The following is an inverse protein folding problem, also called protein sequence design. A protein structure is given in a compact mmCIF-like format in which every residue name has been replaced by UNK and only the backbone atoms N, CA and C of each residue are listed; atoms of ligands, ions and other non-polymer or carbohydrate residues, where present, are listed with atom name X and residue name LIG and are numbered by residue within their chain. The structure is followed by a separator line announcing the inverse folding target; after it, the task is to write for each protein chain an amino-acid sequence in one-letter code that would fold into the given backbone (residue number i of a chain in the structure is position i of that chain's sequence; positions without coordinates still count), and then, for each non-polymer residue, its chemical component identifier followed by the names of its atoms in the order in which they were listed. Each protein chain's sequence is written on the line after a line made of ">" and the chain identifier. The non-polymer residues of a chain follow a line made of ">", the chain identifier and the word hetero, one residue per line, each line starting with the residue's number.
data_IF_227774540691
#
_entry.id   IF_227774540691
#
_cell.length_a   1.000
_cell.length_b   1.000
_cell.length_c   1.000
_cell.angle_alpha   90.00
_cell.angle_beta   90.00
_cell.angle_gamma   90.00
#
_symmetry.space_group_name_H-M   'P 1'
#
loop_
_entity.id
_entity.type
_entity.pdbx_description
1 polymer ?
#
# COMPACT_ATOMS: atom_id res chain seq x y z
N UNK A 1 45.01 -0.04 -2.87
CA UNK A 1 44.15 0.61 -1.89
C UNK A 1 43.06 1.12 -2.51
N UNK A 2 41.84 0.94 -3.19
CA UNK A 2 40.83 1.32 -3.91
C UNK A 2 39.65 1.54 -2.54
N UNK A 3 39.50 2.34 -2.53
CA UNK A 3 38.65 2.50 -1.06
C UNK A 3 37.20 2.60 -2.19
N UNK A 4 36.19 2.07 -2.25
CA UNK A 4 34.91 1.59 -2.82
C UNK A 4 34.28 2.22 -1.47
N UNK A 5 33.90 3.76 -1.59
CA UNK A 5 32.98 4.85 -1.13
C UNK A 5 31.47 4.19 -1.34
N UNK A 6 31.21 3.03 -1.00
CA UNK A 6 29.40 3.02 -1.20
C UNK A 6 28.44 4.18 -0.67
N UNK A 7 28.99 5.33 -1.76
CA UNK A 7 28.05 6.03 -1.95
C UNK A 7 26.68 5.78 -1.17
N UNK A 8 25.84 6.35 -0.29
CA UNK A 8 25.02 5.39 0.25
C UNK A 8 23.43 6.25 -0.38
N UNK A 9 23.61 7.10 -1.71
CA UNK A 9 23.04 7.51 -2.69
C UNK A 9 22.88 6.65 -3.86
N UNK A 10 23.83 5.91 -3.98
CA UNK A 10 23.78 4.88 -5.12
C UNK A 10 23.16 3.46 -5.52
N UNK A 11 22.55 3.54 -4.40
CA UNK A 11 21.47 2.10 -4.06
C UNK A 11 20.24 2.96 -3.95
N UNK A 12 20.07 3.87 -3.77
CA UNK A 12 18.39 4.38 -3.79
C UNK A 12 17.86 4.49 -5.60
N UNK A 13 17.47 3.22 -5.83
CA UNK A 13 17.30 2.88 -7.19
C UNK A 13 15.40 3.69 -6.48
N UNK A 14 15.47 4.58 -7.08
CA UNK A 14 14.18 5.75 -6.60
C UNK A 14 13.04 5.00 -5.83
N UNK A 15 12.73 4.38 -4.92
CA UNK A 15 11.65 3.84 -4.15
C UNK A 15 10.31 4.47 -4.79
N UNK A 16 10.16 3.61 -5.48
CA UNK A 16 8.25 3.41 -5.98
C UNK A 16 7.56 3.66 -4.80
N UNK A 17 7.06 4.95 -4.59
CA UNK A 17 5.86 5.19 -3.30
C UNK A 17 5.73 3.98 -3.09
N UNK A 18 5.24 3.47 -3.71
CA UNK A 18 4.09 1.83 -3.11
C UNK A 18 4.78 0.88 -4.64
N UNK A 19 4.60 -0.18 -3.73
CA UNK A 19 4.77 -1.44 -5.18
C UNK A 19 3.59 -1.31 -5.85
N UNK A 20 3.67 -1.62 -6.72
CA UNK A 20 1.75 -1.27 -7.70
C UNK A 20 0.41 -2.37 -6.87
N UNK A 21 1.11 -3.07 -6.65
CA UNK A 21 0.14 -4.01 -5.99
C UNK A 21 -0.95 -3.34 -4.77
N UNK A 22 0.37 -3.05 -3.71
CA UNK A 22 0.27 -2.10 -2.74
C UNK A 22 -1.14 -0.79 -2.86
N UNK A 23 -0.78 0.08 -3.82
CA UNK A 23 -1.28 1.03 -4.23
C UNK A 23 -2.72 0.56 -5.07
N UNK A 24 -2.57 -0.25 -5.50
CA UNK A 24 -4.09 -1.13 -5.83
C UNK A 24 -4.74 -1.43 -4.90
N UNK A 25 -4.24 -2.21 -4.08
CA UNK A 25 -4.65 -2.46 -2.85
C UNK A 25 -5.53 -1.50 -1.94
N UNK A 26 -4.47 -0.36 -1.33
CA UNK A 26 -4.91 0.84 -0.68
C UNK A 26 -6.25 1.49 -1.13
N UNK A 27 -5.86 1.63 -2.94
CA UNK A 27 -7.28 2.39 -3.58
C UNK A 27 -8.51 2.00 -3.69
N UNK A 28 -8.66 0.12 -3.80
CA UNK A 28 -9.75 -0.38 -3.61
C UNK A 28 -10.05 -0.41 -2.09
N UNK A 29 -9.01 -0.75 -0.94
CA UNK A 29 -9.69 -0.47 0.51
C UNK A 29 -10.57 1.03 0.49
N UNK A 30 -9.97 1.56 0.37
CA UNK A 30 -10.45 3.14 0.14
C UNK A 30 -11.67 3.27 -0.60
N UNK A 31 -11.71 2.75 -1.81
CA UNK A 31 -13.17 2.85 -2.45
C UNK A 31 -14.70 1.82 -1.87
N UNK A 32 -14.18 0.65 -1.26
CA UNK A 32 -14.93 0.02 -0.91
C UNK A 32 -15.77 0.56 0.88
N UNK A 33 -14.78 1.38 1.24
CA UNK A 33 -14.85 1.93 2.85
C UNK A 33 -16.03 3.27 2.20
N UNK A 34 -15.84 3.77 1.23
CA UNK A 34 -16.31 5.00 0.90
C UNK A 34 -18.13 4.56 0.62
N UNK A 35 -17.68 3.48 0.13
CA UNK A 35 -19.36 2.69 -0.76
C UNK A 35 -20.04 2.17 0.77
N UNK A 36 -19.44 1.65 1.75
CA UNK A 36 -19.88 1.25 3.19
C UNK A 36 -20.85 2.21 3.90
N UNK A 37 -19.95 3.60 4.09
CA UNK A 37 -20.33 4.20 4.38
C UNK A 37 -21.58 5.35 4.08
N UNK A 38 -21.67 5.53 2.95
CA UNK A 38 -22.39 6.48 2.06
C UNK A 38 -23.88 5.40 1.76
N UNK A 39 -23.51 3.97 1.74
CA UNK A 39 -24.46 2.89 1.67
C UNK A 39 -24.96 3.06 3.06
N UNK A 40 -24.86 3.18 4.36
CA UNK A 40 -24.51 3.08 5.57
C UNK A 40 -25.96 4.59 5.84
N UNK A 41 -25.44 5.42 5.36
CA UNK A 41 -26.07 6.81 5.49
C UNK A 41 -27.75 6.76 4.49
N UNK A 42 -27.20 5.59 3.53
CA UNK A 42 -29.07 5.91 2.77
C UNK A 42 -29.74 4.76 3.30
N UNK A 43 -29.51 4.14 3.94
CA UNK A 43 -30.44 3.08 4.80
C UNK A 43 -31.52 3.74 5.67
N UNK A 44 -30.06 4.69 6.45
CA UNK A 44 -30.94 5.03 7.92
C UNK A 44 -32.06 6.66 7.52
N UNK A 45 -32.71 6.64 6.51
CA UNK A 45 -33.29 7.54 6.25
C UNK A 45 -32.63 9.19 5.37
N UNK A 46 -32.62 9.60 4.48
CA UNK A 46 -32.01 10.69 3.96
C UNK A 46 -32.84 11.59 4.41
N UNK A 47 -31.99 12.95 4.99
CA UNK A 47 -32.20 13.88 5.84
C UNK A 47 -32.43 14.87 4.61
N UNK A 48 -33.43 16.00 4.80
CA UNK A 48 -33.86 17.13 3.68
C UNK A 48 -32.30 17.50 3.07
N UNK A 49 -30.95 17.56 3.76
CA UNK A 49 -30.20 17.95 2.84
C UNK A 49 -29.26 16.68 2.38
N UNK A 50 -29.88 15.81 1.85
CA UNK A 50 -28.85 14.37 2.37
C UNK A 50 -28.04 13.96 0.61
N UNK A 51 -28.07 14.49 -0.41
CA UNK A 51 -26.79 14.83 -1.54
C UNK A 51 -25.55 15.37 -0.28
N UNK A 52 -25.53 16.35 0.00
CA UNK A 52 -24.93 17.39 1.05
C UNK A 52 -23.91 16.00 1.90
N UNK A 53 -25.03 16.06 3.39
CA UNK A 53 -24.55 14.90 3.99
C UNK A 53 -23.84 13.84 3.18
N UNK A 54 -24.35 13.05 2.14
CA UNK A 54 -23.48 12.01 1.67
C UNK A 54 -22.22 12.52 1.13
N UNK A 55 -22.59 13.55 0.34
CA UNK A 55 -20.96 14.39 0.08
C UNK A 55 -19.70 13.90 1.17
N UNK A 56 -20.64 15.01 2.13
CA UNK A 56 -19.64 14.90 3.05
C UNK A 56 -18.98 13.62 4.54
N UNK A 57 -20.12 12.93 4.05
CA UNK A 57 -19.65 11.49 4.58
C UNK A 57 -18.23 11.21 4.17
N UNK A 58 -18.65 10.74 2.22
CA UNK A 58 -17.90 10.22 1.77
C UNK A 58 -16.41 10.84 1.33
N UNK A 59 -16.75 12.28 1.43
CA UNK A 59 -15.09 12.97 1.61
C UNK A 59 -14.68 12.72 2.95
N UNK A 60 -15.04 13.01 4.18
CA UNK A 60 -14.56 12.74 5.22
C UNK A 60 -13.80 11.40 5.46
N UNK A 61 -14.75 10.47 5.25
CA UNK A 61 -14.51 8.56 4.84
C UNK A 61 -13.32 8.75 4.16
N UNK A 62 -12.55 8.90 3.43
CA UNK A 62 -11.88 9.40 2.25
C UNK A 62 -10.51 10.04 2.56
N UNK A 63 -10.59 10.90 3.11
CA UNK A 63 -10.17 11.85 4.10
C UNK A 63 -8.93 11.27 4.96
N UNK A 64 -10.20 10.16 5.74
CA UNK A 64 -9.57 9.37 6.60
C UNK A 64 -8.49 8.32 6.31
N UNK A 65 -9.45 7.76 5.56
CA UNK A 65 -8.44 6.58 4.74
C UNK A 65 -7.35 7.07 4.49
N UNK A 66 -7.14 7.83 3.81
CA UNK A 66 -5.45 8.62 2.96
C UNK A 66 -4.79 8.80 4.32
N UNK A 67 -5.68 9.17 5.58
CA UNK A 67 -4.43 9.50 5.93
C UNK A 67 -3.93 7.75 7.30
N UNK A 68 -4.68 7.24 7.17
CA UNK A 68 -4.91 5.79 7.60
C UNK A 68 -4.17 5.28 6.84
N UNK A 69 -3.58 4.96 5.64
CA UNK A 69 -2.58 4.41 4.71
C UNK A 69 -1.41 5.37 4.99
N UNK A 70 -1.14 6.90 5.00
CA UNK A 70 -0.20 7.26 4.89
C UNK A 70 0.76 7.19 6.30
N UNK A 71 0.07 6.95 7.09
CA UNK A 71 0.56 6.06 8.71
C UNK A 71 1.06 4.70 8.64
N UNK A 72 0.34 3.95 7.96
CA UNK A 72 0.27 2.69 7.58
C UNK A 72 1.64 2.50 7.15
N UNK A 73 1.84 3.29 5.82
CA UNK A 73 3.21 3.41 5.01
C UNK A 73 4.58 3.95 6.32
N UNK A 74 4.15 4.90 6.96
CA UNK A 74 5.43 4.99 7.79
C UNK A 74 5.65 3.77 8.73
N UNK A 75 4.66 3.08 9.04
CA UNK A 75 4.96 2.23 10.44
C UNK A 75 5.68 1.54 9.44
N UNK A 76 4.98 0.97 8.04
CA UNK A 76 5.66 -0.33 7.38
C UNK A 76 7.40 0.04 7.15
N UNK A 77 7.76 1.24 6.42
CA UNK A 77 8.98 1.86 6.66
C UNK A 77 9.80 1.64 7.78
N UNK A 78 9.25 1.79 8.74
CA UNK A 78 10.12 2.25 9.95
C UNK A 78 10.46 0.39 10.60
N UNK A 79 9.12 -0.34 10.52
CA UNK A 79 8.99 -1.14 10.75
C UNK A 79 10.23 -2.09 10.36
N UNK A 80 10.07 -2.24 9.05
CA UNK A 80 10.77 -2.56 7.80
C UNK A 80 12.86 -2.60 8.00
N UNK A 81 12.64 -0.72 8.29
CA UNK A 81 14.17 -0.03 8.72
C UNK A 81 14.81 -1.24 10.30
N UNK A 82 13.81 -1.65 11.11
CA UNK A 82 14.05 -2.20 12.06
C UNK A 82 14.38 -3.44 12.47
N UNK A 83 13.80 -3.92 11.38
CA UNK A 83 13.77 -5.53 10.95
C UNK A 83 14.81 -5.96 10.67
N UNK A 84 15.64 -4.76 9.79
CA UNK A 84 16.77 -5.16 8.86
C UNK A 84 17.76 -4.43 9.84
N UNK A 85 18.18 -3.90 10.54
CA UNK A 85 18.87 -3.11 11.59
C UNK A 85 19.05 -4.05 12.53
N UNK A 86 17.82 -5.01 13.26
CA UNK A 86 18.12 -5.84 14.08
C UNK A 86 18.52 -7.16 13.63
N UNK A 87 17.99 -7.57 12.01
CA UNK A 87 19.21 -9.12 11.60
C UNK A 87 20.93 -8.37 11.72
N UNK A 88 20.89 -7.31 11.35
CA UNK A 88 22.35 -6.59 10.64
C UNK A 88 23.19 -6.94 12.05
N UNK A 89 22.79 -6.22 13.24
CA UNK A 89 23.36 -6.51 14.79
C UNK A 89 23.20 -8.28 15.20
N UNK A 90 22.25 -8.48 15.03
CA UNK A 90 22.46 -10.06 14.92
C UNK A 90 23.15 -10.75 14.42
N UNK A 91 23.94 -10.60 13.08
CA UNK A 91 24.77 -11.18 12.58
C UNK A 91 25.92 -10.69 12.81
N UNK A 92 26.17 -9.53 13.18
CA UNK A 92 27.62 -8.63 14.10
C UNK A 92 27.53 -9.02 15.29
N UNK A 93 26.88 -9.62 16.00
CA UNK A 93 26.63 -9.89 17.53
C UNK A 93 27.19 -11.46 17.90
N UNK A 94 26.59 -12.46 16.29
CA UNK A 94 26.64 -13.92 16.50
C UNK A 94 28.66 -14.29 17.06
N UNK A 95 28.35 -15.08 18.19
CA UNK A 95 29.90 -15.26 18.39
C UNK A 95 30.20 -16.62 17.99
N UNK A 96 29.58 -17.46 16.82
CA UNK A 96 30.41 -17.94 15.86
C UNK A 96 29.51 -17.67 14.31
N UNK A 97 30.40 -17.65 13.28
CA UNK A 97 30.24 -17.80 11.92
C UNK A 97 29.03 -18.76 11.48
N UNK A 98 29.22 -19.99 12.26
CA UNK A 98 27.92 -20.42 11.74
C UNK A 98 26.32 -20.51 11.78
N UNK A 99 26.30 -19.64 13.25
CA UNK A 99 25.13 -18.96 13.78
C UNK A 99 24.92 -17.92 12.88
N UNK A 100 25.89 -17.24 12.45
CA UNK A 100 25.30 -15.87 11.56
C UNK A 100 24.85 -16.32 10.45
N UNK A 101 25.62 -17.21 9.44
CA UNK A 101 25.20 -17.51 8.29
C UNK A 101 23.86 -18.19 8.34
N UNK A 102 23.31 -19.06 9.41
CA UNK A 102 22.18 -19.53 9.85
C UNK A 102 21.24 -18.03 9.69
N UNK A 103 21.40 -17.03 10.39
CA UNK A 103 20.60 -15.96 10.49
C UNK A 103 20.05 -15.41 9.01
N UNK A 104 21.48 -15.07 8.22
CA UNK A 104 21.45 -14.89 7.22
C UNK A 104 20.46 -15.34 6.44
N UNK A 105 20.61 -16.71 5.92
CA UNK A 105 19.69 -17.93 5.41
C UNK A 105 18.63 -18.17 5.81
N UNK A 106 18.23 -17.60 6.71
CA UNK A 106 16.53 -17.68 6.90
C UNK A 106 15.90 -16.43 7.06
N UNK A 107 17.20 -15.36 6.66
CA UNK A 107 16.24 -13.64 6.31
C UNK A 107 16.12 -14.07 4.76
N UNK A 108 16.74 -14.64 3.78
CA UNK A 108 16.28 -14.95 2.22
C UNK A 108 14.82 -15.58 2.23
N UNK A 109 14.04 -14.88 1.35
CA UNK A 109 13.14 -15.42 0.65
C UNK A 109 13.53 -17.16 0.69
N UNK A 110 12.48 -17.97 0.65
CA UNK A 110 12.33 -19.56 0.45
C UNK A 110 13.41 -19.78 -1.20
N UNK A 111 12.81 -19.10 -1.75
CA UNK A 111 13.08 -19.82 -3.54
C UNK A 111 14.94 -19.22 -3.29
N UNK A 112 15.27 -18.52 -2.49
CA UNK A 112 16.75 -17.77 -2.46
C UNK A 112 17.91 -19.22 -1.45
N UNK A 113 16.84 -19.70 -0.85
CA UNK A 113 17.82 -20.67 0.71
C UNK A 113 18.31 -21.74 -0.19
N UNK A 114 17.62 -22.33 -1.32
CA UNK A 114 18.29 -23.17 -1.89
C UNK A 114 19.43 -22.87 -3.37
N UNK A 115 19.92 -21.57 -3.63
CA UNK A 115 20.17 -21.25 -4.26
C UNK A 115 21.70 -20.81 -4.02
N UNK A 116 21.61 -19.97 -2.94
CA UNK A 116 22.26 -18.92 -2.22
C UNK A 116 23.23 -20.29 -1.03
N UNK A 117 24.97 -20.13 -1.62
CA UNK A 117 25.85 -21.16 -0.80
C UNK A 117 26.39 -20.36 0.29
N UNK A 118 26.77 -21.28 1.30
CA UNK A 118 27.21 -20.82 2.24
C UNK A 118 28.40 -19.91 2.45
N UNK A 119 28.96 -20.12 1.37
CA UNK A 119 30.33 -19.36 0.90
C UNK A 119 30.22 -17.83 0.50
N UNK A 120 29.07 -17.60 0.08
CA UNK A 120 28.31 -16.23 -0.40
C UNK A 120 27.82 -15.56 0.85
N UNK A 121 27.30 -16.60 1.60
CA UNK A 121 26.56 -15.74 2.83
C UNK A 121 27.48 -15.48 3.97
N UNK A 122 28.99 -16.17 3.75
CA UNK A 122 30.11 -16.04 4.47
C UNK A 122 30.90 -14.82 4.18
N UNK A 123 30.72 -14.04 2.55
CA UNK A 123 31.25 -13.16 1.86
C UNK A 123 29.94 -11.79 2.26
N UNK A 124 29.06 -12.25 2.66
CA UNK A 124 28.02 -11.49 2.96
C UNK A 124 28.69 -10.96 4.55
N UNK A 125 29.01 -11.92 5.26
CA UNK A 125 28.55 -11.61 6.84
C UNK A 125 30.49 -10.82 7.05
N UNK A 126 31.02 -11.05 6.13
CA UNK A 126 32.41 -10.46 6.32
C UNK A 126 32.42 -8.79 5.52
N UNK A 127 31.53 -8.57 4.58
CA UNK A 127 30.90 -7.34 4.56
C UNK A 127 30.00 -6.65 5.81
N UNK A 128 29.05 -7.18 6.33
CA UNK A 128 28.26 -7.19 7.32
C UNK A 128 29.66 -6.64 8.80
N UNK A 129 30.44 -7.25 9.06
CA UNK A 129 31.45 -7.12 9.93
C UNK A 129 32.28 -5.65 9.87
N UNK A 130 32.63 -5.36 8.42
CA UNK A 130 33.49 -4.16 7.90
C UNK A 130 32.77 -3.03 7.74
N UNK A 131 31.28 -2.64 7.95
CA UNK A 131 30.52 -1.78 8.26
C UNK A 131 30.74 -1.02 9.35
N UNK A 132 31.17 -0.45 9.32
CA UNK A 132 31.78 0.82 10.48
C UNK A 132 30.20 1.38 10.93
N UNK A 133 29.35 1.92 10.19
CA UNK A 133 28.36 3.14 10.73
C UNK A 133 27.18 1.74 10.89
N UNK A 134 26.40 1.77 12.05
CA UNK A 134 25.32 0.98 11.98
C UNK A 134 24.18 2.36 12.63
N UNK A 135 23.26 2.89 12.32
CA UNK A 135 22.43 3.84 13.05
C UNK A 135 21.59 3.43 14.12
N UNK A 136 22.05 4.11 15.70
CA UNK A 136 21.47 3.55 16.62
C UNK A 136 20.39 3.21 16.75
N UNK A 137 19.28 4.01 15.85
CA UNK A 137 17.74 3.44 15.96
C UNK A 137 17.17 3.49 14.73
N UNK A 138 16.21 2.57 14.16
CA UNK A 138 15.13 2.98 12.87
C UNK A 138 14.75 4.27 12.89
N UNK A 139 14.58 5.69 11.76
CA UNK A 139 14.11 6.65 12.07
C UNK A 139 13.90 6.67 10.58
N UNK A 140 12.64 7.55 10.46
CA UNK A 140 12.13 8.22 9.18
C UNK A 140 12.44 9.25 8.76
N UNK A 141 12.98 9.17 7.71
CA UNK A 141 12.91 10.28 7.03
C UNK A 141 12.10 11.46 6.35
N UNK A 142 12.90 13.19 5.86
CA UNK A 142 11.57 13.69 5.20
C UNK A 142 10.92 13.13 3.94
N UNK A 143 12.10 12.33 3.42
CA UNK A 143 11.37 11.85 2.03
C UNK A 143 10.33 10.76 2.27
N UNK A 144 10.42 9.83 3.42
CA UNK A 144 9.05 9.31 3.86
C UNK A 144 7.95 9.80 4.06
N UNK A 145 8.27 11.05 4.65
CA UNK A 145 6.74 12.21 5.08
C UNK A 145 6.63 12.44 3.78
N UNK A 146 7.01 12.64 2.44
CA UNK A 146 6.87 13.23 1.67
C UNK A 146 6.44 12.16 0.39
N UNK A 147 6.86 10.85 0.84
CA UNK A 147 5.95 9.61 0.35
C UNK A 147 5.00 9.03 0.96
N UNK A 148 4.59 9.46 2.63
CA UNK A 148 3.08 9.12 2.75
C UNK A 148 2.46 10.42 2.66
N UNK A 149 2.54 11.59 2.37
CA UNK A 149 1.97 12.64 2.17
C UNK A 149 1.97 12.37 0.27
N UNK A 150 2.33 11.98 -0.94
CA UNK A 150 1.86 11.65 -1.76
C UNK A 150 1.01 10.51 -1.95
N UNK A 151 1.33 9.27 -0.93
CA UNK A 151 0.00 8.27 -0.67
C UNK A 151 -1.13 8.94 -0.51
N UNK A 152 -1.04 9.74 0.87
CA UNK A 152 -2.13 10.17 1.17
C UNK A 152 -3.31 11.07 -0.07
N UNK A 153 -2.36 11.82 -0.86
CA UNK A 153 -2.88 12.75 -1.74
C UNK A 153 -3.16 11.77 -2.91
N UNK A 154 -2.76 10.93 -3.21
CA UNK A 154 -2.82 9.66 -4.51
C UNK A 154 -4.35 9.25 -4.16
N UNK A 155 -4.76 8.45 -2.59
CA UNK A 155 -5.95 7.97 -2.54
C UNK A 155 -7.05 8.93 -2.58
N UNK A 156 -6.41 10.47 -1.42
CA UNK A 156 -7.99 11.18 -1.86
C UNK A 156 -8.61 11.38 -3.39
N UNK A 157 -7.36 11.75 -4.18
CA UNK A 157 -7.47 11.90 -5.70
C UNK A 157 -8.15 11.30 -6.52
N UNK A 158 -7.68 9.63 -6.24
CA UNK A 158 -8.27 8.17 -6.50
C UNK A 158 -9.27 8.46 -6.41
N UNK A 159 -10.30 8.68 -5.19
CA UNK A 159 -11.57 8.81 -4.45
C UNK A 159 -12.29 9.86 -4.33
N UNK A 160 -11.94 10.82 -4.76
CA UNK A 160 -12.72 12.13 -5.09
C UNK A 160 -13.77 12.19 -6.70
N UNK A 161 -13.38 11.21 -7.85
CA UNK A 161 -14.63 11.27 -8.52
C UNK A 161 -15.92 10.67 -8.07
N UNK A 162 -15.63 9.60 -7.24
CA UNK A 162 -16.92 8.88 -6.72
C UNK A 162 -17.85 9.82 -5.64
N UNK A 163 -17.33 10.68 -5.15
CA UNK A 163 -17.91 11.72 -4.54
C UNK A 163 -18.42 12.90 -4.97
N UNK A 164 -17.77 13.14 -6.53
CA UNK A 164 -18.67 14.14 -7.50
C UNK A 164 -19.90 13.67 -7.28
N UNK A 165 -20.68 13.32 -7.92
CA UNK A 165 -22.35 12.68 -8.07
C UNK A 165 -22.64 13.30 -7.08
N UNK A 166 -22.58 13.55 -5.80
CA UNK A 166 -23.91 13.64 -4.89
C UNK A 166 -23.52 15.27 -4.95
N UNK A 167 -22.56 16.11 -5.22
CA UNK A 167 -22.80 17.56 -5.18
C UNK A 167 -23.35 18.10 -7.13
N UNK A 168 -23.19 16.77 -7.76
CA UNK A 168 -23.39 17.31 -9.19
C UNK A 168 -25.12 17.42 -9.51
N UNK A 169 -25.35 15.73 -8.47
CA UNK A 169 -27.07 15.11 -9.07
C UNK A 169 -28.07 15.80 -7.50
N UNK A 170 -29.03 16.50 -7.90
CA UNK A 170 -29.69 16.95 -6.39
C UNK A 170 -30.40 15.36 -6.17
N UNK A 171 -30.51 14.17 -7.10
CA UNK A 171 -31.43 13.11 -7.05
C UNK A 171 -30.46 12.05 -5.99
N UNK A 172 -30.34 11.52 -5.15
CA UNK A 172 -29.88 10.90 -4.02
C UNK A 172 -29.31 9.10 -4.88
N UNK A 173 -30.89 8.47 -5.58
CA UNK A 173 -30.98 7.51 -6.32
C UNK A 173 -30.21 7.59 -7.45
N UNK A 174 -29.96 8.69 -8.73
CA UNK A 174 -28.83 9.43 -9.59
C UNK A 174 -27.59 9.66 -8.67
N UNK A 175 -27.01 10.12 -8.22
CA UNK A 175 -25.85 9.70 -7.61
C UNK A 175 -25.43 8.90 -6.88
N UNK A 176 -26.15 7.98 -6.65
CA UNK A 176 -25.69 6.30 -6.08
C UNK A 176 -25.24 6.07 -7.30
N UNK A 177 -26.14 5.86 -8.54
CA UNK A 177 -25.72 5.38 -9.68
C UNK A 177 -24.32 5.24 -9.98
N UNK A 178 -24.68 6.60 -9.95
CA UNK A 178 -23.57 7.44 -10.99
C UNK A 178 -21.89 6.87 -10.43
N UNK A 179 -22.08 7.01 -8.89
CA UNK A 179 -20.70 6.93 -8.20
C UNK A 179 -20.51 5.34 -8.39
N UNK A 180 -21.38 4.15 -8.17
CA UNK A 180 -21.42 3.10 -8.28
C UNK A 180 -20.58 2.35 -9.33
N UNK A 181 -21.29 3.03 -10.72
CA UNK A 181 -20.54 2.83 -12.43
C UNK A 181 -19.00 3.71 -12.33
N UNK A 182 -18.88 4.75 -11.51
CA UNK A 182 -17.75 5.08 -11.46
C UNK A 182 -16.60 4.27 -10.68
N UNK A 183 -16.73 4.18 -10.02
CA UNK A 183 -15.81 2.90 -9.10
C UNK A 183 -15.56 1.29 -9.45
N UNK A 184 -16.97 1.17 -10.05
CA UNK A 184 -16.55 0.16 -11.10
C UNK A 184 -15.86 0.34 -11.81
N UNK A 185 -15.79 1.09 -12.98
CA UNK A 185 -14.94 1.53 -13.77
C UNK A 185 -13.32 1.90 -13.52
N UNK A 186 -12.86 2.16 -12.25
CA UNK A 186 -11.81 2.57 -11.96
C UNK A 186 -11.38 1.20 -11.42
N UNK A 187 -11.75 0.38 -10.63
CA UNK A 187 -11.76 -1.08 -10.38
C UNK A 187 -10.99 -1.80 -11.58
N UNK A 188 -12.02 -1.42 -12.52
CA UNK A 188 -11.49 -2.21 -14.22
C UNK A 188 -10.10 -1.82 -14.36
N UNK A 189 -9.78 -0.58 -14.53
CA UNK A 189 -8.49 0.09 -15.00
C UNK A 189 -7.43 0.06 -13.88
N UNK A 190 -7.76 0.25 -12.39
CA UNK A 190 -6.82 -0.37 -11.32
C UNK A 190 -6.37 -2.57 -11.74
N UNK A 191 -6.98 -3.24 -12.11
CA UNK A 191 -7.23 -4.25 -12.24
C UNK A 191 -6.34 -4.38 -13.54
N UNK A 192 -6.75 -3.94 -14.80
CA UNK A 192 -5.61 -3.64 -15.92
C UNK A 192 -4.21 -3.53 -15.60
N UNK A 193 -4.18 -2.37 -14.71
CA UNK A 193 -2.63 -1.55 -14.67
C UNK A 193 -1.74 -2.59 -13.57
N UNK A 194 -2.84 -3.40 -12.88
CA UNK A 194 -2.13 -4.74 -12.01
C UNK A 194 -1.97 -6.13 -12.72
N UNK A 195 -2.62 -6.21 -13.34
CA UNK A 195 -2.20 -7.03 -14.65
C UNK A 195 -1.40 -6.93 -15.48
N UNK A 196 -0.78 -6.20 -16.11
CA UNK A 196 0.36 -5.62 -16.78
C UNK A 196 1.25 -5.56 -15.83
N UNK A 197 0.86 -4.94 -14.57
CA UNK A 197 2.38 -5.14 -13.77
C UNK A 197 2.92 -6.54 -13.67
N UNK A 198 1.97 -7.44 -13.25
CA UNK A 198 2.32 -9.45 -12.70
C UNK A 198 2.48 -9.96 -13.69
N UNK A 199 2.58 -9.68 -15.09
CA UNK A 199 2.51 -10.29 -16.50
C UNK A 199 1.44 -10.94 -17.10
N UNK A 200 0.22 -10.89 -16.05
CA UNK A 200 -1.30 -11.50 -16.45
C UNK A 200 -1.85 -10.27 -17.52
N UNK A 201 -2.55 -11.43 -18.55
CA UNK A 201 -3.48 -10.12 -19.03
C UNK A 201 -3.88 -9.49 -18.80
N UNK A 202 -3.70 -8.31 -19.18
CA UNK A 202 -4.57 -6.78 -18.07
C UNK A 202 -5.96 -6.97 -18.08
N UNK A 203 -6.38 -7.58 -19.20
CA UNK A 203 -8.16 -7.53 -19.63
C UNK A 203 -8.60 -8.41 -18.31
N UNK A 204 -7.92 -9.92 -18.59
CA UNK A 204 -8.35 -10.86 -17.39
C UNK A 204 -8.36 -10.00 -15.78
N UNK A 205 -7.07 -9.52 -15.57
CA UNK A 205 -7.35 -9.36 -14.61
C UNK A 205 -8.05 -7.84 -13.67
N UNK A 206 -8.71 -7.18 -14.99
CA UNK A 206 -9.57 -5.69 -14.86
C UNK A 206 -11.06 -6.63 -14.52
N UNK A 207 -11.21 -7.61 -15.48
CA UNK A 207 -12.23 -8.30 -15.26
C UNK A 207 -13.05 -9.05 -13.95
N UNK A 208 -11.77 -9.61 -13.36
CA UNK A 208 -11.97 -10.39 -11.86
C UNK A 208 -11.90 -9.62 -11.25
N UNK A 209 -11.42 -8.37 -11.20
CA UNK A 209 -10.89 -6.99 -10.37
C UNK A 209 -13.16 -6.25 -10.15
N UNK A 210 -13.22 -6.19 -11.20
CA UNK A 210 -14.44 -5.72 -11.62
C UNK A 210 -15.33 -6.60 -11.25
N UNK A 211 -14.94 -7.87 -11.07
CA UNK A 211 -16.12 -9.06 -10.83
C UNK A 211 -16.21 -9.09 -8.94
N UNK A 212 -15.08 -9.15 -8.61
CA UNK A 212 -15.04 -8.38 -7.10
C UNK A 212 -15.67 -7.57 -6.70
N UNK A 213 -14.96 -6.19 -7.10
CA UNK A 213 -16.05 -4.93 -7.15
C UNK A 213 -17.39 -5.16 -6.64
N UNK A 214 -18.00 -5.67 -8.07
CA UNK A 214 -19.30 -6.02 -8.02
C UNK A 214 -19.62 -6.96 -6.92
N UNK A 215 -19.12 -8.38 -6.68
CA UNK A 215 -20.09 -8.75 -5.70
C UNK A 215 -20.02 -8.16 -4.17
N UNK A 216 -18.61 -7.36 -3.72
CA UNK A 216 -18.59 -7.01 -2.57
C UNK A 216 -19.26 -5.41 -2.54
N UNK A 217 -19.80 -5.18 -3.47
CA UNK A 217 -21.12 -3.89 -3.66
C UNK A 217 -22.30 -4.40 -2.97
N UNK A 218 -22.33 -5.61 -4.00
CA UNK A 218 -23.62 -6.55 -3.70
C UNK A 218 -24.00 -6.75 -2.02
N UNK A 219 -22.65 -7.55 -1.57
CA UNK A 219 -22.81 -7.92 -0.20
C UNK A 219 -22.86 -6.43 0.48
N UNK A 220 -22.20 -5.22 0.70
CA UNK A 220 -22.74 -4.26 1.57
C UNK A 220 -24.13 -4.26 1.08
N UNK A 221 -24.84 -3.83 -0.10
CA UNK A 221 -26.13 -3.29 -0.24
C UNK A 221 -26.79 -4.50 0.72
N UNK A 222 -26.65 -5.79 0.42
CA UNK A 222 -27.24 -7.00 1.12
C UNK A 222 -27.16 -6.74 2.86
N UNK A 223 -26.37 -6.58 3.61
CA UNK A 223 -25.66 -6.04 4.61
C UNK A 223 -26.35 -4.72 5.05
N UNK A 224 -27.48 -3.84 4.35
CA UNK A 224 -28.29 -2.98 4.86
C UNK A 224 -28.19 -1.84 3.92
N UNK A 225 -27.11 -1.93 3.41
CA UNK A 225 -26.80 -0.73 2.17
C UNK A 225 -25.94 0.45 3.63
#
# INVERSE_FOLDING_TARGET
>A
MLTTSLDPHAAEARPRLLDTVDRVCEMCFGLFMALTFVGAVSAVGAPADAPRTMFFTALGCNLAWGLADAVMYLVRTLTERGRRLSLVRAVRNAGDPGDAIARLRDALSPALRTLVDDAELEAMRGRLARTAELPARPALSAQDLLAAAGIFLLVVLATFPVALPFIVFADVSTALLVSRLLTILMLFGAGIALGRHAGFGGWIAGAAMTLVGVALTMAIIALGG
#
